data_IF_390007719517
#
_entry.id   IF_390007719517
#
_cell.length_a   1.000
_cell.length_b   1.000
_cell.length_c   1.000
_cell.angle_alpha   90.00
_cell.angle_beta   90.00
_cell.angle_gamma   90.00
#
_symmetry.space_group_name_H-M   'P 1'
#
loop_
_entity.id
_entity.type
_entity.pdbx_description
1 polymer ?
#
# COMPACT_ATOMS: atom_id res chain seq x y z
N UNK A 1 15.02 21.44 -63.30
CA UNK A 1 15.18 20.95 -64.14
C UNK A 1 16.92 20.15 -64.45
N UNK A 2 17.22 19.07 -65.22
CA UNK A 2 18.36 18.46 -65.55
C UNK A 2 17.86 17.02 -63.96
N UNK A 3 18.71 15.91 -64.70
CA UNK A 3 18.30 15.00 -64.04
C UNK A 3 19.77 13.55 -64.59
N UNK A 4 19.19 12.90 -64.72
CA UNK A 4 20.25 11.29 -64.87
C UNK A 4 21.73 10.71 -64.49
N UNK A 5 22.07 9.91 -64.34
CA UNK A 5 21.26 8.53 -64.88
C UNK A 5 21.31 7.50 -63.58
N UNK A 6 20.20 6.35 -64.12
CA UNK A 6 20.47 4.99 -63.86
C UNK A 6 21.67 4.07 -64.35
N UNK A 7 21.98 2.91 -63.86
CA UNK A 7 22.32 1.54 -64.85
C UNK A 7 23.23 0.90 -63.13
N UNK A 8 22.45 -0.07 -63.12
CA UNK A 8 22.68 -1.51 -63.34
C UNK A 8 23.82 -2.05 -63.17
N UNK A 9 24.42 -3.19 -62.77
CA UNK A 9 23.74 -4.79 -63.41
C UNK A 9 23.74 -6.14 -61.84
N UNK A 10 22.27 -6.61 -62.06
CA UNK A 10 22.83 -8.20 -62.25
C UNK A 10 23.34 -8.92 -60.75
N UNK A 11 23.14 -10.28 -60.67
CA UNK A 11 22.40 -11.39 -60.61
C UNK A 11 22.02 -12.35 -59.33
N UNK A 12 20.84 -13.17 -59.39
CA UNK A 12 20.77 -14.24 -58.68
C UNK A 12 20.49 -14.38 -57.21
N UNK A 13 19.63 -14.63 -56.30
CA UNK A 13 19.00 -15.88 -56.28
C UNK A 13 19.64 -17.34 -55.57
N UNK A 14 18.99 -17.40 -54.26
CA UNK A 14 18.21 -19.02 -54.12
C UNK A 14 17.54 -18.84 -52.59
N UNK A 15 16.23 -19.68 -52.50
CA UNK A 15 15.46 -19.74 -51.94
C UNK A 15 16.28 -20.68 -50.18
N UNK A 16 16.42 -20.85 -49.08
CA UNK A 16 15.64 -21.88 -48.25
C UNK A 16 15.36 -21.25 -46.75
N UNK A 17 13.90 -21.68 -46.76
CA UNK A 17 14.39 -21.95 -44.96
C UNK A 17 14.59 -22.95 -44.02
N UNK A 18 14.39 -22.39 -42.76
CA UNK A 18 15.00 -23.65 -41.74
C UNK A 18 15.11 -23.23 -40.74
N UNK A 19 14.11 -23.63 -39.20
CA UNK A 19 15.14 -23.66 -37.90
C UNK A 19 15.53 -24.04 -37.58
N UNK A 20 16.03 -23.93 -36.51
CA UNK A 20 17.41 -24.64 -35.90
C UNK A 20 17.16 -24.36 -34.38
N UNK A 21 16.90 -25.05 -33.61
CA UNK A 21 17.20 -24.90 -31.64
C UNK A 21 18.76 -25.55 -31.61
N UNK A 22 19.36 -24.80 -30.56
CA UNK A 22 20.93 -24.87 -30.40
C UNK A 22 20.25 -25.70 -28.99
N UNK A 23 20.70 -26.85 -28.83
CA UNK A 23 20.73 -28.06 -27.49
C UNK A 23 21.96 -27.50 -27.15
N UNK A 24 22.40 -27.12 -25.41
CA UNK A 24 23.83 -27.31 -25.05
C UNK A 24 24.34 -28.00 -24.25
N UNK A 25 25.32 -28.40 -25.00
CA UNK A 25 26.06 -29.65 -25.06
C UNK A 25 27.19 -29.37 -24.36
N UNK A 26 27.04 -30.80 -23.10
CA UNK A 26 27.79 -31.36 -22.13
C UNK A 26 29.03 -31.76 -22.39
N UNK A 27 30.20 -31.38 -21.91
CA UNK A 27 31.65 -31.57 -22.26
C UNK A 27 32.12 -32.74 -21.29
N UNK A 28 32.28 -33.87 -22.03
CA UNK A 28 32.87 -34.92 -21.08
C UNK A 28 34.64 -34.90 -21.34
N UNK A 29 35.31 -34.98 -20.33
CA UNK A 29 36.91 -35.25 -20.22
C UNK A 29 36.83 -36.83 -19.62
N UNK A 30 37.81 -37.67 -20.20
CA UNK A 30 38.55 -39.24 -19.74
C UNK A 30 39.61 -38.80 -18.87
N UNK A 31 39.81 -40.03 -18.18
CA UNK A 31 40.40 -39.47 -16.97
C UNK A 31 42.07 -40.27 -17.03
N UNK A 32 42.87 -39.87 -16.23
CA UNK A 32 44.16 -40.59 -15.83
C UNK A 32 45.41 -39.54 -15.22
N UNK A 33 46.21 -39.02 -14.24
CA UNK A 33 46.87 -40.57 -13.17
C UNK A 33 46.62 -39.74 -11.88
N UNK A 34 46.77 -40.26 -10.70
CA UNK A 34 47.26 -40.25 -9.58
C UNK A 34 48.71 -40.07 -9.22
N UNK A 35 49.56 -39.84 -8.19
CA UNK A 35 48.78 -39.74 -6.69
C UNK A 35 49.16 -38.05 -6.28
N UNK A 36 48.89 -37.71 -4.93
CA UNK A 36 48.92 -38.39 -3.68
C UNK A 36 48.21 -38.23 -2.61
N UNK A 37 48.30 -38.05 -0.81
CA UNK A 37 47.99 -37.23 0.29
C UNK A 37 48.52 -36.10 0.19
N UNK A 38 47.72 -35.46 0.74
CA UNK A 38 47.21 -35.02 2.38
C UNK A 38 46.16 -34.42 2.85
N UNK A 39 45.41 -34.96 3.89
CA UNK A 39 44.28 -34.28 3.62
C UNK A 39 43.37 -33.17 4.44
N UNK A 40 41.69 -32.83 3.84
CA UNK A 40 41.41 -31.62 5.12
C UNK A 40 39.93 -32.17 5.33
N UNK A 41 39.30 -31.84 6.18
CA UNK A 41 38.07 -32.42 6.72
C UNK A 41 36.96 -32.41 5.84
N UNK A 42 36.10 -33.30 5.60
CA UNK A 42 34.59 -33.12 5.68
C UNK A 42 33.71 -32.67 5.84
N UNK A 43 33.02 -31.76 5.41
CA UNK A 43 31.52 -30.95 5.95
C UNK A 43 30.61 -32.11 5.86
N UNK A 44 29.43 -32.35 7.11
CA UNK A 44 28.08 -32.96 7.19
C UNK A 44 27.39 -32.59 6.10
N UNK A 45 26.38 -33.65 5.17
CA UNK A 45 25.42 -33.22 4.64
C UNK A 45 24.29 -32.66 5.17
N UNK A 46 24.09 -31.71 4.25
CA UNK A 46 22.53 -31.24 4.23
C UNK A 46 21.20 -32.11 4.18
N UNK A 47 20.27 -31.69 5.80
CA UNK A 47 18.92 -32.66 6.13
C UNK A 47 18.20 -32.87 4.93
N UNK A 48 17.59 -34.33 4.57
CA UNK A 48 16.44 -34.43 3.44
C UNK A 48 15.78 -34.02 4.06
N UNK A 49 14.69 -33.20 3.24
CA UNK A 49 13.58 -32.58 3.13
C UNK A 49 11.92 -33.37 3.53
N UNK A 50 11.40 -32.72 4.42
CA UNK A 50 10.45 -33.61 5.40
C UNK A 50 9.35 -34.81 3.96
N UNK A 51 8.64 -35.45 4.55
CA UNK A 51 8.04 -36.25 3.82
C UNK A 51 6.35 -35.79 3.56
N UNK A 52 6.46 -35.87 2.23
CA UNK A 52 4.63 -35.73 2.17
C UNK A 52 3.79 -36.02 2.85
N UNK A 53 2.87 -35.63 3.34
CA UNK A 53 1.88 -35.84 4.45
C UNK A 53 1.02 -37.44 3.30
N UNK A 54 0.44 -38.34 4.02
CA UNK A 54 -0.42 -38.97 3.78
C UNK A 54 -1.71 -38.99 3.21
N UNK A 55 -2.23 -39.73 2.04
CA UNK A 55 -3.59 -39.53 1.55
C UNK A 55 -4.63 -39.72 2.50
N UNK A 56 -6.06 -38.96 2.56
CA UNK A 56 -7.13 -38.94 3.20
C UNK A 56 -7.64 -40.50 3.43
N UNK A 57 -8.33 -40.79 4.18
CA UNK A 57 -9.11 -42.21 3.86
C UNK A 57 -10.69 -42.08 3.11
N UNK A 58 -10.82 -43.01 2.71
CA UNK A 58 -12.11 -42.79 1.14
C UNK A 58 -13.00 -42.63 1.59
N UNK A 59 -13.84 -42.25 0.73
CA UNK A 59 -15.32 -41.61 1.24
C UNK A 59 -15.93 -42.87 1.31
N UNK A 60 -17.22 -42.56 2.10
CA UNK A 60 -18.34 -43.80 2.51
C UNK A 60 -19.71 -42.88 1.81
N UNK A 61 -20.27 -44.18 1.04
CA UNK A 61 -21.36 -44.15 -0.01
C UNK A 61 -22.64 -43.44 0.92
N UNK A 62 -22.86 -42.34 0.62
CA UNK A 62 -24.75 -42.07 0.72
C UNK A 62 -25.08 -41.75 -0.38
N UNK A 63 -26.45 -42.27 -0.07
CA UNK A 63 -27.66 -42.68 -1.48
C UNK A 63 -27.68 -41.48 -2.34
N UNK A 64 -27.97 -42.23 -3.81
CA UNK A 64 -27.90 -40.85 -4.84
C UNK A 64 -30.10 -40.46 -4.47
N UNK A 65 -29.86 -39.27 -4.12
CA UNK A 65 -31.39 -39.12 -4.47
C UNK A 65 -31.57 -38.17 -5.52
N UNK A 66 -32.29 -38.12 -6.12
CA UNK A 66 -33.12 -37.91 -7.49
C UNK A 66 -33.19 -36.55 -7.61
N UNK A 67 -32.34 -36.03 -8.49
CA UNK A 67 -32.51 -34.65 -8.79
C UNK A 67 -33.98 -33.81 -9.18
N UNK A 68 -34.88 -33.03 -7.97
CA UNK A 68 -36.28 -33.16 -8.63
C UNK A 68 -35.69 -31.26 -9.02
N UNK A 69 -36.59 -30.59 -10.31
CA UNK A 69 -35.86 -30.02 -10.79
C UNK A 69 -35.81 -28.50 -9.84
N UNK A 70 -35.11 -28.00 -9.71
CA UNK A 70 -34.90 -26.29 -8.73
C UNK A 70 -35.96 -25.43 -9.60
N UNK A 71 -36.80 -24.76 -9.14
CA UNK A 71 -37.78 -23.65 -9.76
C UNK A 71 -36.47 -22.61 -9.75
N UNK A 72 -36.50 -21.73 -10.91
CA UNK A 72 -35.53 -20.40 -10.69
C UNK A 72 -36.18 -19.51 -9.67
N UNK A 73 -35.33 -19.54 -8.80
CA UNK A 73 -35.45 -18.61 -7.56
C UNK A 73 -36.03 -17.41 -7.99
N UNK A 74 -37.23 -16.92 -7.73
CA UNK A 74 -37.51 -15.54 -7.81
C UNK A 74 -36.18 -14.62 -7.46
N UNK A 75 -35.96 -13.33 -8.60
CA UNK A 75 -35.39 -12.23 -8.42
C UNK A 75 -35.32 -11.98 -7.02
N UNK A 76 -35.02 -11.74 -5.85
CA UNK A 76 -35.06 -11.04 -4.80
C UNK A 76 -33.79 -10.00 -5.25
N UNK A 77 -34.27 -8.83 -5.33
CA UNK A 77 -33.56 -7.64 -5.66
C UNK A 77 -32.47 -7.84 -4.66
N UNK A 78 -31.48 -7.62 -5.12
CA UNK A 78 -30.31 -7.41 -3.81
C UNK A 78 -30.14 -6.17 -3.32
N UNK A 79 -30.17 -6.60 -2.18
CA UNK A 79 -30.12 -5.44 -1.29
C UNK A 79 -28.84 -4.36 -1.31
N UNK A 80 -28.71 -3.49 -2.48
CA UNK A 80 -27.81 -2.49 -2.70
C UNK A 80 -27.12 -1.37 -0.87
N UNK A 81 -28.05 -1.21 -0.63
CA UNK A 81 -28.47 -0.07 0.10
C UNK A 81 -28.07 -0.69 1.61
N UNK A 82 -28.32 -1.74 1.77
CA UNK A 82 -28.11 -2.42 3.33
C UNK A 82 -26.48 -2.50 3.60
N UNK A 83 -25.91 -3.02 2.66
CA UNK A 83 -24.58 -3.19 1.73
C UNK A 83 -23.06 -2.35 3.22
N UNK A 84 -22.46 -3.27 4.05
CA UNK A 84 -21.63 -2.70 4.52
C UNK A 84 -20.07 -3.04 4.22
N UNK A 85 -19.02 -2.94 3.57
CA UNK A 85 -17.63 -3.60 3.51
C UNK A 85 -17.30 -3.52 4.56
N UNK A 86 -16.57 -4.68 4.93
CA UNK A 86 -15.15 -4.76 6.15
C UNK A 86 -14.20 -3.80 6.29
N UNK A 87 -14.47 -3.06 7.20
CA UNK A 87 -13.33 -2.12 7.68
C UNK A 87 -12.09 -2.74 7.97
N UNK A 88 -10.90 -2.13 7.46
CA UNK A 88 -9.76 -2.29 7.71
C UNK A 88 -9.81 -2.20 9.36
N UNK A 89 -8.52 -2.92 10.16
CA UNK A 89 -8.36 -3.37 11.33
C UNK A 89 -7.25 -2.58 12.00
N UNK A 90 -6.92 -2.65 13.33
CA UNK A 90 -5.60 -2.58 13.98
C UNK A 90 -4.82 -3.75 13.83
N UNK A 91 -3.84 -3.53 13.20
CA UNK A 91 -2.77 -4.36 13.25
C UNK A 91 -1.30 -4.08 14.39
N UNK A 92 -1.27 -5.13 15.28
CA UNK A 92 -0.07 -4.88 16.10
C UNK A 92 1.02 -5.25 14.85
N UNK A 93 1.65 -4.98 14.55
CA UNK A 93 3.22 -5.08 13.73
C UNK A 93 4.51 -6.17 14.41
N UNK A 94 4.37 -5.74 15.67
CA UNK A 94 5.16 -6.18 17.00
C UNK A 94 4.93 -7.91 16.52
N UNK A 95 4.04 -8.65 15.79
CA UNK A 95 3.73 -9.93 16.24
C UNK A 95 4.59 -10.78 15.22
N UNK A 96 5.07 -9.63 14.07
CA UNK A 96 5.47 -10.40 12.69
C UNK A 96 6.84 -11.31 13.21
N UNK A 97 7.10 -12.07 13.03
CA UNK A 97 8.06 -13.21 12.87
C UNK A 97 8.97 -13.49 12.35
N UNK A 98 10.22 -13.15 12.16
CA UNK A 98 11.44 -13.10 11.66
C UNK A 98 12.84 -12.26 12.31
N UNK A 99 13.72 -12.09 11.46
CA UNK A 99 14.98 -11.56 11.78
C UNK A 99 14.28 -9.85 11.50
N UNK A 100 14.67 -8.79 12.57
CA UNK A 100 14.34 -7.54 12.60
C UNK A 100 15.11 -6.90 10.93
N UNK A 101 14.44 -6.31 10.64
CA UNK A 101 15.29 -5.60 9.16
C UNK A 101 16.51 -4.59 9.65
N UNK A 102 17.24 -4.33 8.90
CA UNK A 102 18.32 -3.55 9.14
C UNK A 102 17.83 -1.84 8.81
N UNK A 103 16.92 -2.02 7.73
CA UNK A 103 16.33 -0.53 7.94
C UNK A 103 15.12 -0.46 7.51
N UNK A 104 14.27 0.29 7.82
CA UNK A 104 12.72 0.31 7.83
C UNK A 104 12.97 1.64 6.44
N UNK A 105 12.06 1.39 5.54
CA UNK A 105 11.98 2.66 4.56
C UNK A 105 10.12 3.15 4.77
N UNK A 106 10.33 3.96 4.84
CA UNK A 106 8.71 4.73 4.70
C UNK A 106 8.07 5.32 3.84
N UNK A 107 7.63 4.92 2.92
CA UNK A 107 7.13 6.13 1.46
C UNK A 107 5.94 6.44 1.91
N UNK A 108 5.80 8.27 1.23
CA UNK A 108 4.44 8.65 0.76
C UNK A 108 3.34 7.97 0.01
N UNK A 109 2.63 8.97 -0.57
CA UNK A 109 1.39 8.61 -1.09
C UNK A 109 2.18 8.19 -2.72
N UNK A 110 1.89 7.03 -3.19
CA UNK A 110 2.08 6.83 -4.43
C UNK A 110 1.25 7.26 -5.75
N UNK A 111 -0.52 6.85 -5.24
CA UNK A 111 -1.07 7.26 -5.94
C UNK A 111 -0.93 6.83 -7.39
N UNK A 112 -0.93 5.33 -8.27
CA UNK A 112 -0.52 5.54 -9.45
C UNK A 112 0.75 5.56 -9.61
N UNK A 113 1.67 6.69 -9.49
CA UNK A 113 3.01 7.24 -10.19
C UNK A 113 4.11 5.92 -9.67
N UNK A 114 4.01 4.61 -10.64
CA UNK A 114 5.21 3.44 -10.72
C UNK A 114 6.34 3.90 -10.93
N UNK A 115 6.40 4.96 -12.11
CA UNK A 115 8.17 4.94 -12.54
C UNK A 115 8.38 5.64 -11.33
N UNK A 116 7.80 6.96 -10.53
CA UNK A 116 8.51 7.58 -9.63
C UNK A 116 8.84 6.53 -8.13
N UNK A 117 8.05 5.37 -7.93
CA UNK A 117 7.95 4.45 -6.51
C UNK A 117 9.41 3.60 -7.29
N UNK A 118 9.42 3.06 -8.43
CA UNK A 118 10.53 2.44 -9.28
C UNK A 118 12.07 3.06 -9.01
N UNK A 119 11.66 4.90 -8.89
CA UNK A 119 12.59 5.74 -9.29
C UNK A 119 13.56 5.61 -7.45
N UNK A 120 12.69 5.95 -6.82
CA UNK A 120 12.44 6.00 -5.41
C UNK A 120 13.63 4.81 -4.62
N UNK A 121 13.31 3.81 -5.47
CA UNK A 121 13.26 2.51 -4.93
C UNK A 121 14.77 2.22 -5.07
N UNK A 122 15.17 2.52 -6.47
CA UNK A 122 16.64 2.60 -7.18
C UNK A 122 17.53 3.92 -6.25
N UNK A 123 17.02 5.09 -6.15
CA UNK A 123 17.80 5.74 -5.28
C UNK A 123 17.67 5.51 -3.75
N UNK A 124 16.97 4.73 -3.08
CA UNK A 124 17.28 4.25 -1.55
C UNK A 124 18.24 3.10 -1.52
N UNK A 125 18.52 2.12 -2.79
CA UNK A 125 19.11 1.13 -3.05
C UNK A 125 18.41 0.22 -2.17
N UNK A 126 17.62 0.08 -2.61
CA UNK A 126 16.63 -1.24 -1.41
C UNK A 126 17.08 -2.17 -1.99
N UNK A 127 16.86 -3.13 -1.03
CA UNK A 127 17.89 -4.72 -0.71
C UNK A 127 16.66 -5.13 0.13
N UNK A 128 15.76 -6.38 -0.83
CA UNK A 128 15.07 -7.38 -0.51
C UNK A 128 15.38 -7.94 0.48
N UNK A 129 14.64 -8.38 1.67
CA UNK A 129 15.09 -9.67 2.54
C UNK A 129 16.33 -8.77 3.22
N UNK A 130 16.53 -7.35 3.47
CA UNK A 130 17.33 -6.96 4.56
C UNK A 130 16.75 -4.91 5.07
N UNK A 131 16.34 -4.36 4.09
CA UNK A 131 15.31 -3.72 3.92
C UNK A 131 13.74 -4.13 4.13
N UNK A 132 13.22 -3.32 5.26
CA UNK A 132 11.81 -3.68 4.84
C UNK A 132 10.51 -2.10 3.80
N UNK A 133 9.87 -2.61 3.26
CA UNK A 133 9.61 -1.10 2.86
C UNK A 133 8.14 -1.19 3.64
N UNK A 134 7.54 0.54 4.18
CA UNK A 134 6.39 0.77 4.44
C UNK A 134 5.55 1.63 4.21
N UNK A 135 4.76 1.53 3.48
CA UNK A 135 3.47 2.41 2.82
C UNK A 135 2.81 3.18 3.30
N UNK A 136 2.42 4.69 2.96
CA UNK A 136 1.40 4.99 4.66
C UNK A 136 -0.18 5.40 3.41
N UNK A 137 -0.32 4.23 2.40
CA UNK A 137 -1.45 4.10 1.97
C UNK A 137 -1.08 5.02 0.95
N UNK A 138 -2.27 5.06 0.03
CA UNK A 138 -2.81 5.92 -0.94
C UNK A 138 -1.92 5.30 -2.35
N UNK A 139 -1.78 3.88 -2.52
CA UNK A 139 -1.10 3.06 -3.16
C UNK A 139 -1.39 3.21 -4.73
N UNK A 140 -2.96 3.60 -5.11
CA UNK A 140 -4.27 3.97 -6.04
C UNK A 140 -4.75 5.21 -6.15
N UNK A 141 -5.77 5.01 -7.39
CA UNK A 141 -6.22 6.35 -8.35
C UNK A 141 -5.17 8.04 -8.47
N UNK A 142 -5.92 8.74 -8.89
CA UNK A 142 -5.28 9.73 -9.55
C UNK A 142 -4.38 9.55 -11.04
N UNK A 143 -3.36 8.66 -10.51
CA UNK A 143 -2.07 9.11 -11.31
C UNK A 143 -2.54 7.54 -11.96
N UNK A 144 -2.00 6.79 -13.26
CA UNK A 144 -2.09 6.09 -14.21
C UNK A 144 -1.71 4.41 -13.70
N UNK A 145 -1.04 4.39 -13.17
CA UNK A 145 -0.65 2.96 -12.78
C UNK A 145 -1.04 2.20 -11.99
N UNK A 146 -1.82 2.55 -11.24
CA UNK A 146 -2.52 2.18 -9.95
C UNK A 146 -1.76 0.35 -10.00
N UNK A 147 -2.26 -0.33 -10.47
CA UNK A 147 -2.44 -1.77 -10.72
C UNK A 147 -1.00 -2.43 -10.91
N UNK A 148 0.05 -1.34 -11.32
CA UNK A 148 1.26 -2.01 -10.86
C UNK A 148 2.36 -1.48 -9.83
N UNK A 149 1.28 -0.41 -9.18
CA UNK A 149 2.53 0.43 -8.42
C UNK A 149 1.35 -1.01 -7.10
N UNK A 150 0.22 -1.83 -6.69
CA UNK A 150 -0.05 -2.72 -6.06
C UNK A 150 1.03 -3.81 -6.42
N UNK A 151 1.06 -4.36 -7.37
CA UNK A 151 1.73 -5.13 -8.16
C UNK A 151 3.41 -5.33 -7.66
N UNK A 152 3.97 -4.09 -7.44
CA UNK A 152 5.57 -3.71 -7.52
C UNK A 152 5.81 -4.07 -5.92
N UNK A 153 4.57 -3.26 -4.87
CA UNK A 153 4.53 -3.69 -3.60
C UNK A 153 4.48 -4.79 -3.04
N UNK A 154 3.41 -5.52 -3.61
CA UNK A 154 3.80 -7.18 -3.38
C UNK A 154 5.08 -7.42 -3.76
N UNK A 155 5.64 -7.97 -4.97
CA UNK A 155 6.31 -8.22 -5.37
C UNK A 155 7.89 -7.72 -4.34
N UNK A 156 7.50 -6.62 -3.75
CA UNK A 156 9.14 -6.06 -3.08
C UNK A 156 8.92 -6.29 -1.62
N UNK A 157 7.68 -7.18 -1.49
CA UNK A 157 7.13 -7.38 -0.14
C UNK A 157 6.97 -6.31 1.16
N UNK A 158 6.59 -5.21 0.48
CA UNK A 158 5.93 -3.89 1.01
C UNK A 158 5.32 -4.76 2.03
N UNK A 159 4.76 -3.84 3.36
CA UNK A 159 4.03 -3.20 4.22
C UNK A 159 3.30 -2.21 4.13
N UNK A 160 1.93 -2.55 4.28
CA UNK A 160 1.25 -0.44 4.17
C UNK A 160 -0.21 -0.53 4.82
N UNK A 161 -0.30 0.73 5.53
CA UNK A 161 -1.29 0.78 5.93
C UNK A 161 -2.76 1.26 4.81
N UNK A 162 -3.71 1.24 5.20
CA UNK A 162 -4.56 1.74 4.50
C UNK A 162 -4.94 3.03 3.95
N UNK A 163 -4.60 3.73 3.41
CA UNK A 163 -4.84 4.81 2.76
C UNK A 163 -7.01 5.59 2.23
N UNK A 164 -7.42 6.18 2.83
CA UNK A 164 -8.47 6.45 2.02
C UNK A 164 -9.26 6.01 0.39
N UNK A 165 -8.49 6.34 -0.57
CA UNK A 165 -8.43 5.64 -1.80
C UNK A 165 -8.18 4.54 -1.87
N UNK A 166 -7.47 3.72 -1.19
CA UNK A 166 -7.36 2.14 -1.27
C UNK A 166 -8.75 1.54 -0.69
N UNK A 167 -9.33 2.54 0.42
CA UNK A 167 -10.41 2.03 1.42
C UNK A 167 -11.50 2.24 -0.06
N UNK A 168 -11.55 2.90 -0.33
CA UNK A 168 -12.84 3.25 -1.25
C UNK A 168 -12.83 1.99 -3.17
N UNK A 169 -11.38 1.63 -2.78
CA UNK A 169 -11.24 0.71 -3.92
C UNK A 169 -11.73 -0.56 -3.45
N UNK A 170 -11.49 -0.40 -2.67
CA UNK A 170 -11.92 -2.30 -1.84
C UNK A 170 -13.32 -1.96 -1.36
N UNK A 171 -13.97 -1.23 -1.00
CA UNK A 171 -15.71 -0.97 -0.66
C UNK A 171 -16.15 -1.22 -1.79
N UNK A 172 -15.88 -0.81 -3.31
CA UNK A 172 -16.10 -1.09 -4.49
C UNK A 172 -16.02 -2.46 -5.34
N UNK A 173 -14.62 -2.87 -4.43
CA UNK A 173 -14.43 -4.45 -5.21
C UNK A 173 -15.09 -5.41 -4.58
N UNK A 174 -15.81 -5.15 -2.98
CA UNK A 174 -16.70 -5.90 -1.77
C UNK A 174 -18.00 -5.82 -2.69
N UNK A 175 -18.28 -4.60 -3.03
CA UNK A 175 -19.98 -4.63 -3.80
C UNK A 175 -20.02 -4.72 -5.02
N UNK A 176 -19.06 -4.87 -5.17
CA UNK A 176 -19.12 -5.59 -6.95
C UNK A 176 -19.08 -7.04 -6.83
N UNK A 177 -18.54 -7.69 -6.05
CA UNK A 177 -18.41 -9.34 -5.16
C UNK A 177 -19.33 -9.66 -4.54
N UNK A 178 -20.19 -8.78 -4.22
CA UNK A 178 -21.45 -8.75 -3.39
C UNK A 178 -22.39 -9.30 -4.11
N UNK A 179 -23.46 -7.67 -2.98
CA UNK A 179 -24.55 -7.55 -4.13
C UNK A 179 -24.63 -7.07 -5.22
N UNK A 180 -23.82 -6.27 -5.61
CA UNK A 180 -23.84 -5.82 -7.48
C UNK A 180 -23.30 -7.09 -8.13
N UNK A 181 -22.87 -8.18 -8.05
CA UNK A 181 -22.31 -9.36 -8.30
C UNK A 181 -22.71 -9.25 -9.69
N UNK A 182 -21.94 -9.50 -10.67
CA UNK A 182 -22.64 -9.90 -12.13
C UNK A 182 -23.54 -8.45 -12.80
N UNK A 183 -24.01 -7.11 -12.14
CA UNK A 183 -24.88 -6.42 -12.69
C UNK A 183 -23.53 -5.63 -13.34
N UNK A 184 -24.42 -4.91 -14.65
CA UNK A 184 -23.80 -4.73 -15.89
C UNK A 184 -23.71 -2.98 -15.48
N UNK A 185 -22.98 -2.15 -15.78
CA UNK A 185 -22.94 -0.64 -15.76
C UNK A 185 -23.85 0.04 -16.05
N UNK A 186 -25.28 -0.25 -16.89
CA UNK A 186 -25.94 -0.20 -17.46
C UNK A 186 -26.98 -0.27 -15.85
N UNK A 187 -27.15 -1.29 -15.05
CA UNK A 187 -28.02 -1.96 -14.33
C UNK A 187 -27.40 -1.01 -13.10
N UNK A 188 -26.30 -1.04 -12.86
CA UNK A 188 -25.28 -0.28 -11.64
C UNK A 188 -26.09 0.98 -11.74
N UNK A 189 -25.81 1.72 -12.90
CA UNK A 189 -25.95 3.75 -12.85
C UNK A 189 -27.55 3.75 -12.54
N UNK A 190 -28.96 2.50 -13.37
CA UNK A 190 -29.76 2.73 -13.23
C UNK A 190 -30.62 2.52 -11.53
N UNK A 191 -29.52 1.83 -10.75
CA UNK A 191 -29.94 1.47 -9.28
C UNK A 191 -28.46 2.59 -7.93
N UNK A 192 -28.25 3.89 -8.93
CA UNK A 192 -26.76 4.15 -7.98
C UNK A 192 -27.66 5.02 -7.19
N UNK A 193 -29.15 5.35 -6.93
CA UNK A 193 -29.73 6.14 -5.69
C UNK A 193 -29.35 5.10 -4.67
N UNK A 194 -29.62 4.13 -4.67
CA UNK A 194 -29.46 2.98 -3.83
C UNK A 194 -28.04 2.20 -3.47
N UNK A 195 -26.95 3.05 -3.93
CA UNK A 195 -25.67 3.10 -3.22
C UNK A 195 -25.63 3.16 -1.51
N UNK A 196 -24.36 2.37 -0.98
CA UNK A 196 -24.59 2.27 0.18
C UNK A 196 -23.39 3.15 0.34
N UNK A 197 -23.28 4.01 0.04
CA UNK A 197 -21.93 5.46 -0.12
C UNK A 197 -21.75 6.36 -0.90
N UNK A 198 -22.23 7.74 -0.24
CA UNK A 198 -22.42 8.68 -0.88
C UNK A 198 -21.03 8.74 -2.23
N UNK A 199 -20.07 8.79 -1.84
CA UNK A 199 -18.81 8.41 -2.94
C UNK A 199 -18.38 6.97 -4.11
N UNK A 200 -20.02 6.70 -4.25
CA UNK A 200 -19.51 5.59 -5.22
C UNK A 200 -20.25 6.33 -6.49
N UNK A 201 -19.54 6.33 -7.21
CA UNK A 201 -19.63 7.15 -8.18
C UNK A 201 -18.96 6.25 -9.78
N UNK A 202 -19.63 5.82 -10.90
CA UNK A 202 -19.39 4.74 -11.29
C UNK A 202 -18.32 5.36 -12.48
N UNK A 203 -18.29 6.74 -12.92
CA UNK A 203 -17.28 7.69 -13.27
C UNK A 203 -15.36 7.75 -12.69
N UNK A 204 -15.62 7.05 -11.25
CA UNK A 204 -14.44 7.56 -10.54
C UNK A 204 -13.59 6.29 -10.59
N UNK A 205 -12.34 6.95 -10.65
CA UNK A 205 -11.29 6.06 -11.05
C UNK A 205 -10.98 4.41 -9.64
N UNK A 206 -11.54 4.97 -8.56
CA UNK A 206 -11.93 3.60 -7.76
C UNK A 206 -12.91 2.42 -8.22
N UNK A 207 -13.98 3.10 -8.83
CA UNK A 207 -14.71 2.11 -9.63
C UNK A 207 -13.77 1.37 -10.61
N UNK A 208 -13.16 1.65 -11.40
CA UNK A 208 -12.90 1.82 -12.51
C UNK A 208 -11.48 0.35 -12.03
N UNK A 209 -10.46 0.84 -11.11
CA UNK A 209 -9.51 0.00 -10.22
C UNK A 209 -10.32 -0.74 -10.01
N UNK A 210 -11.30 -0.61 -9.20
CA UNK A 210 -12.22 -2.04 -7.94
C UNK A 210 -12.85 -3.23 -9.78
N UNK A 211 -12.98 -2.92 -10.74
CA UNK A 211 -12.88 -4.08 -11.87
C UNK A 211 -12.14 -4.07 -12.48
N UNK A 212 -10.89 -3.61 -12.28
CA UNK A 212 -10.05 -4.28 -13.51
C UNK A 212 -8.96 -4.89 -12.26
N UNK A 213 -8.68 -4.57 -11.12
CA UNK A 213 -7.36 -4.89 -10.39
C UNK A 213 -7.86 -6.48 -10.31
N UNK A 214 -6.45 -7.24 -10.47
CA UNK A 214 -6.05 -8.20 -10.59
C UNK A 214 -6.92 -9.04 -8.53
N UNK A 215 -7.07 -10.22 -8.35
CA UNK A 215 -7.70 -10.82 -7.31
C UNK A 215 -6.69 -10.91 -6.31
N UNK A 216 -5.51 -11.28 -6.69
CA UNK A 216 -4.35 -11.27 -5.80
C UNK A 216 -3.72 -9.42 -5.11
N UNK A 217 -3.42 -8.84 -6.29
CA UNK A 217 -3.66 -7.23 -6.05
C UNK A 217 -4.87 -6.54 -4.85
N UNK A 218 -6.16 -6.94 -5.21
CA UNK A 218 -7.21 -6.62 -4.55
C UNK A 218 -7.07 -7.39 -3.18
N UNK A 219 -6.87 -8.62 -2.91
CA UNK A 219 -6.36 -9.00 -1.55
C UNK A 219 -5.44 -8.88 -0.64
N UNK A 220 -4.16 -8.06 -1.32
CA UNK A 220 -2.74 -7.72 -0.99
C UNK A 220 -3.04 -6.16 -0.49
N UNK A 221 -4.42 -5.46 -1.54
CA UNK A 221 -4.65 -3.78 -1.01
C UNK A 221 -5.39 -4.03 0.64
N UNK A 222 -6.59 -5.01 0.05
CA UNK A 222 -7.48 -5.19 0.98
C UNK A 222 -6.63 -5.77 2.61
N UNK A 223 -5.80 -6.59 2.47
CA UNK A 223 -4.82 -6.95 3.78
C UNK A 223 -4.58 -5.65 4.36
N UNK A 224 -4.04 -4.41 3.95
CA UNK A 224 -3.74 -3.18 4.99
C UNK A 224 -4.46 -2.95 6.05
N UNK A 225 -3.99 -2.95 7.59
CA UNK A 225 -4.76 -2.10 8.44
C UNK A 225 -4.82 -0.41 8.51
N UNK A 226 -5.88 -0.04 9.31
CA UNK A 226 -6.01 1.34 9.10
C UNK A 226 -4.55 1.75 10.14
N UNK A 227 -4.43 1.36 11.48
CA UNK A 227 -2.98 1.85 12.38
C UNK A 227 -2.03 0.82 12.50
N UNK A 228 -0.85 1.25 12.31
CA UNK A 228 0.42 -0.36 12.14
C UNK A 228 1.61 0.37 13.77
N UNK A 229 1.39 0.08 14.43
CA UNK A 229 2.68 -0.17 15.21
C UNK A 229 3.74 -0.85 14.75
N UNK A 230 5.13 -0.39 15.51
CA UNK A 230 6.29 -1.18 15.23
C UNK A 230 6.93 -1.82 15.94
N UNK A 231 7.80 -3.01 15.49
CA UNK A 231 8.64 -3.80 16.72
C UNK A 231 10.04 -2.81 16.77
N UNK A 232 10.24 -3.21 18.43
CA UNK A 232 11.65 -2.95 18.91
C UNK A 232 12.35 -2.80 17.65
N UNK A 233 13.56 -2.04 17.92
CA UNK A 233 13.76 -0.43 19.09
C UNK A 233 12.54 0.61 18.99
N UNK A 234 11.48 0.58 17.82
CA UNK A 234 10.76 1.57 17.26
C UNK A 234 9.45 1.86 18.00
N UNK A 235 8.84 0.96 19.20
CA UNK A 235 7.78 0.46 19.33
C UNK A 235 6.90 1.93 20.13
N UNK A 236 7.48 2.78 20.33
CA UNK A 236 7.02 4.46 20.12
C UNK A 236 6.81 4.78 18.90
N UNK A 237 6.94 4.29 17.79
CA UNK A 237 6.16 4.62 16.46
C UNK A 237 5.07 3.63 16.04
N UNK A 238 4.62 4.51 15.47
CA UNK A 238 3.23 4.01 14.81
C UNK A 238 2.70 4.55 13.20
N UNK A 239 2.36 3.72 12.53
CA UNK A 239 1.96 4.45 11.53
C UNK A 239 0.99 4.44 10.50
N UNK A 240 0.15 5.32 10.57
CA UNK A 240 -1.41 6.05 10.17
C UNK A 240 -1.20 6.52 7.89
N UNK A 241 -2.31 6.68 8.03
CA UNK A 241 -2.74 7.79 6.79
C UNK A 241 -2.50 8.73 6.82
N UNK A 242 -3.77 9.74 7.52
CA UNK A 242 -4.20 10.87 7.53
C UNK A 242 -3.31 11.04 9.36
N UNK A 243 -4.16 10.42 10.13
CA UNK A 243 -3.92 10.86 11.90
C UNK A 243 -4.39 10.33 12.78
N UNK A 244 -4.48 10.72 13.97
CA UNK A 244 -4.89 9.85 15.16
C UNK A 244 -6.01 10.91 15.73
N UNK A 245 -6.62 10.77 16.68
CA UNK A 245 -7.20 11.13 17.54
C UNK A 245 -6.99 11.65 19.24
N UNK A 246 -6.11 12.53 19.61
CA UNK A 246 -5.30 12.57 20.58
C UNK A 246 -5.80 12.28 22.10
N UNK A 247 -7.17 12.27 22.14
CA UNK A 247 -7.57 11.33 23.28
C UNK A 247 -8.18 10.17 23.24
N UNK A 248 -7.85 9.46 22.41
CA UNK A 248 -8.06 8.02 22.15
C UNK A 248 -7.38 7.38 21.79
N UNK A 249 -7.06 5.94 22.93
CA UNK A 249 -6.28 4.73 22.61
C UNK A 249 -6.48 4.59 21.35
N UNK A 250 -4.96 3.56 20.90
CA UNK A 250 -5.31 3.17 19.49
C UNK A 250 -6.22 2.12 19.03
N UNK A 251 -6.69 1.33 19.92
CA UNK A 251 -7.94 0.52 20.09
C UNK A 251 -9.54 1.14 19.79
N UNK A 252 -9.44 1.70 20.19
CA UNK A 252 -10.75 3.53 20.42
C UNK A 252 -11.19 3.84 18.79
N UNK A 253 -9.86 4.58 18.24
CA UNK A 253 -9.49 5.01 16.82
C UNK A 253 -10.70 4.07 16.26
N UNK A 254 -11.55 5.18 15.47
CA UNK A 254 -12.43 4.52 14.33
C UNK A 254 -11.38 4.88 12.49
N UNK A 255 -11.34 3.48 12.26
CA UNK A 255 -10.60 3.40 10.87
C UNK A 255 -11.18 4.97 9.67
N UNK A 256 -11.90 5.51 9.89
CA UNK A 256 -12.17 6.56 8.82
C UNK A 256 -11.64 7.49 9.07
N UNK A 257 -11.72 7.93 10.60
CA UNK A 257 -10.57 9.63 11.71
C UNK A 257 -9.12 8.83 10.96
N UNK A 258 -9.13 7.75 11.29
CA UNK A 258 -7.52 7.76 11.09
C UNK A 258 -6.91 8.08 9.43
N UNK A 259 -7.56 7.69 8.41
CA UNK A 259 -7.67 7.81 7.30
C UNK A 259 -7.89 9.23 6.62
N UNK A 260 -8.38 10.37 7.50
CA UNK A 260 -9.06 11.21 6.30
C UNK A 260 -8.58 12.18 7.21
N UNK A 261 -8.28 12.44 8.65
CA UNK A 261 -7.50 13.63 9.61
C UNK A 261 -6.44 14.64 9.25
N UNK A 262 -7.22 15.87 8.89
CA UNK A 262 -5.90 16.95 8.19
C UNK A 262 -6.17 17.93 9.51
N UNK A 263 -7.10 18.23 9.87
CA UNK A 263 -7.34 19.07 11.21
C UNK A 263 -8.03 18.42 12.30
N UNK A 264 -8.08 18.97 13.52
CA UNK A 264 -9.23 18.73 14.75
C UNK A 264 -9.42 20.23 15.07
N UNK A 265 -10.61 19.69 15.26
CA UNK A 265 -11.59 20.77 16.05
C UNK A 265 -12.55 20.38 17.04
N UNK A 266 -12.95 21.34 18.07
CA UNK A 266 -13.35 21.05 19.26
C UNK A 266 -13.69 19.98 19.62
N UNK A 267 -14.88 19.85 18.48
CA UNK A 267 -15.46 18.19 18.72
C UNK A 267 -14.68 16.86 17.93
N UNK A 268 -13.72 16.81 17.97
CA UNK A 268 -12.76 16.02 16.90
C UNK A 268 -12.27 16.46 15.34
N UNK A 269 -11.98 15.37 14.55
CA UNK A 269 -11.58 15.43 13.30
C UNK A 269 -12.43 16.15 12.64
N UNK A 270 -11.64 17.32 11.42
CA UNK A 270 -13.17 17.99 11.04
C UNK A 270 -12.65 17.94 9.58
N UNK A 271 -14.19 17.43 9.08
CA UNK A 271 -14.89 17.38 7.70
C UNK A 271 -14.33 18.09 7.00
N UNK A 272 -14.09 19.15 7.00
CA UNK A 272 -13.93 20.46 6.22
C UNK A 272 -12.22 21.12 6.18
N UNK A 273 -11.28 21.16 5.57
CA UNK A 273 -10.13 20.90 5.11
C UNK A 273 -9.74 22.20 5.91
N UNK A 274 -9.95 23.69 6.01
CA UNK A 274 -9.53 24.60 6.78
C UNK A 274 -10.62 25.15 7.74
N UNK A 275 -11.54 24.29 8.72
CA UNK A 275 -11.45 24.31 9.73
C UNK A 275 -11.03 23.28 10.57
N UNK A 276 -10.52 24.38 11.89
CA UNK A 276 -9.86 24.05 13.45
C UNK A 276 -8.84 23.71 12.66
N UNK A 277 -7.49 23.32 13.67
CA UNK A 277 -6.13 23.21 13.83
C UNK A 277 -5.41 22.09 13.29
N UNK A 278 -4.40 22.46 12.47
CA UNK A 278 -3.25 21.20 11.85
C UNK A 278 -2.77 20.48 12.74
N UNK A 279 -3.64 18.79 12.35
CA UNK A 279 -3.81 17.38 13.09
C UNK A 279 -2.08 17.73 13.71
N UNK A 280 -1.36 17.94 12.77
CA UNK A 280 0.44 17.71 14.08
C UNK A 280 0.78 18.36 15.18
N UNK A 281 0.17 19.91 14.89
CA UNK A 281 0.45 20.91 16.25
C UNK A 281 -0.34 20.73 16.90
N UNK A 282 -1.90 20.00 17.23
CA UNK A 282 -2.85 19.13 18.00
C UNK A 282 -2.43 17.48 18.85
N UNK A 283 -1.64 16.83 17.86
CA UNK A 283 -1.05 16.41 18.79
C UNK A 283 0.41 16.36 19.05
N UNK A 284 1.13 17.39 18.64
CA UNK A 284 2.61 17.69 19.74
C UNK A 284 1.92 18.18 20.90
N UNK A 285 1.33 19.13 20.49
CA UNK A 285 0.56 20.00 21.96
C UNK A 285 0.01 18.78 23.11
N UNK A 286 -0.69 17.67 22.69
CA UNK A 286 -0.99 16.51 23.20
C UNK A 286 -0.10 15.55 23.86
N UNK A 287 0.70 14.96 23.35
CA UNK A 287 2.17 14.59 23.51
C UNK A 287 3.18 14.90 24.48
N UNK A 288 3.16 16.53 24.25
CA UNK A 288 3.78 16.89 25.46
C UNK A 288 3.43 17.06 26.17
N UNK A 289 2.06 16.17 26.92
CA UNK A 289 1.31 16.46 28.41
C UNK A 289 1.63 14.88 28.94
N UNK A 290 2.38 13.94 27.90
CA UNK A 290 2.30 12.67 27.93
C UNK A 290 3.86 12.16 27.78
N UNK A 291 5.03 13.21 27.50
CA UNK A 291 5.94 13.23 27.41
C UNK A 291 7.10 12.55 29.05
N UNK A 292 7.71 11.55 28.51
CA UNK A 292 8.50 11.10 29.42
C UNK A 292 9.34 12.26 30.36
N UNK A 293 9.30 12.42 31.35
CA UNK A 293 10.47 13.10 32.49
C UNK A 293 11.98 13.29 31.86
N UNK A 294 12.28 14.48 31.17
CA UNK A 294 14.00 14.99 30.53
C UNK A 294 13.59 14.23 29.07
N UNK A 295 13.02 14.52 28.56
CA UNK A 295 12.21 13.88 27.27
C UNK A 295 12.86 15.50 26.30
N UNK A 296 13.63 15.67 25.26
CA UNK A 296 13.74 17.35 25.03
C UNK A 296 12.98 17.08 23.76
N UNK A 297 11.16 16.81 24.01
CA UNK A 297 10.15 17.27 22.75
C UNK A 297 9.75 18.39 23.33
N UNK A 298 10.23 19.10 24.12
CA UNK A 298 9.84 20.91 24.34
C UNK A 298 9.74 21.47 23.06
N UNK A 299 8.28 21.85 22.41
CA UNK A 299 8.58 22.59 20.87
C UNK A 299 9.26 23.69 21.02
N UNK A 300 9.93 23.62 20.49
CA UNK A 300 10.63 24.79 19.89
C UNK A 300 9.84 26.08 19.64
N UNK A 301 9.24 27.09 20.60
CA UNK A 301 8.38 27.66 20.08
C UNK A 301 8.97 28.78 18.88
N UNK A 302 8.31 28.54 17.63
CA UNK A 302 8.54 29.44 16.68
C UNK A 302 7.75 30.42 16.92
N UNK A 303 8.02 31.61 17.36
CA UNK A 303 7.59 32.97 17.11
C UNK A 303 6.16 33.22 15.91
N UNK A 304 5.10 32.41 15.53
CA UNK A 304 4.36 33.21 14.98
C UNK A 304 3.46 33.48 16.39
N UNK A 305 2.43 34.52 15.66
CA UNK A 305 1.23 35.03 17.16
C UNK A 305 0.25 34.00 16.72
N UNK A 306 0.07 33.06 17.14
CA UNK A 306 -1.05 31.61 17.35
C UNK A 306 -1.66 32.07 18.55
N UNK A 307 -2.17 32.96 18.83
CA UNK A 307 -3.17 32.65 20.20
C UNK A 307 -3.49 30.88 20.31
N UNK A 308 -2.62 30.37 21.02
CA UNK A 308 -3.48 29.29 21.92
C UNK A 308 -4.67 29.01 22.29
N UNK A 309 -5.37 29.22 21.57
CA UNK A 309 -6.80 28.97 21.66
C UNK A 309 -7.12 27.50 22.58
N UNK A 310 -7.93 27.29 23.27
CA UNK A 310 -8.45 26.11 23.92
C UNK A 310 -9.23 24.99 22.96
N UNK A 311 -8.57 25.24 21.69
CA UNK A 311 -9.16 24.60 20.58
C UNK A 311 -8.28 22.74 20.49
N UNK A 312 -8.11 22.18 21.61
CA UNK A 312 -7.70 20.99 21.89
C UNK A 312 -9.30 20.18 22.33
N UNK A 313 -9.39 19.06 21.40
CA UNK A 313 -10.53 18.34 21.57
C UNK A 313 -10.98 17.81 23.22
N UNK A 314 -12.07 18.40 24.16
CA UNK A 314 -12.40 17.82 25.20
C UNK A 314 -12.59 16.22 25.04
N UNK A 315 -11.39 15.79 26.43
CA UNK A 315 -11.01 14.91 26.82
C UNK A 315 -9.86 14.39 27.58
N UNK A 316 -10.09 13.10 28.28
CA UNK A 316 -9.01 13.02 28.66
C UNK A 316 -8.00 12.34 28.36
N UNK A 317 -6.72 12.07 28.75
CA UNK A 317 -5.46 11.34 28.61
C UNK A 317 -5.43 10.01 28.76
N UNK A 318 -5.90 9.81 30.24
CA UNK A 318 -5.39 8.64 30.93
C UNK A 318 -5.29 7.36 30.11
N UNK A 319 -5.90 7.07 29.24
CA UNK A 319 -5.26 6.12 28.08
C UNK A 319 -4.67 6.10 27.19
N UNK A 320 -3.93 7.06 26.88
CA UNK A 320 -3.06 7.05 26.08
C UNK A 320 -1.74 7.48 26.14
N UNK A 321 -1.04 7.00 25.36
CA UNK A 321 0.30 6.43 25.07
C UNK A 321 1.41 7.47 24.44
N UNK A 322 2.57 7.93 24.85
CA UNK A 322 3.12 8.62 23.48
C UNK A 322 3.73 7.39 22.27
N UNK A 323 3.31 8.37 21.27
CA UNK A 323 3.71 8.23 19.84
C UNK A 323 4.30 9.34 19.41
N UNK A 324 5.16 8.45 18.24
CA UNK A 324 5.95 9.52 17.47
C UNK A 324 5.17 8.88 16.01
N UNK A 325 4.71 9.53 15.05
CA UNK A 325 3.43 9.26 13.88
C UNK A 325 4.23 9.62 12.71
N UNK A 326 3.96 8.28 11.92
CA UNK A 326 4.36 8.57 10.00
C UNK A 326 3.10 8.67 9.55
N UNK A 327 3.37 9.34 8.60
CA UNK A 327 1.51 9.82 7.92
C UNK A 327 1.53 10.12 6.61
N UNK A 328 1.29 10.19 5.79
CA UNK A 328 0.22 10.81 4.23
C UNK A 328 -0.86 11.93 4.30
N UNK A 329 -1.07 11.23 3.22
CA UNK A 329 -2.59 12.26 2.98
C UNK A 329 -2.84 13.62 2.72
N UNK A 330 -1.95 14.46 3.64
CA UNK A 330 -2.37 15.98 2.96
C UNK A 330 -0.91 16.62 2.54
N UNK A 331 -1.82 16.21 1.00
CA UNK A 331 -0.97 16.77 -0.21
C UNK A 331 -1.83 18.60 0.27
N UNK A 332 -2.41 18.61 0.87
CA UNK A 332 -2.43 20.33 1.01
C UNK A 332 -1.70 21.24 1.85
N UNK A 333 -0.91 20.82 2.46
CA UNK A 333 0.49 20.96 3.62
C UNK A 333 1.66 20.29 3.02
N UNK A 334 1.67 19.16 2.26
CA UNK A 334 3.33 18.68 1.26
C UNK A 334 4.07 18.55 2.71
N UNK A 335 4.87 18.03 1.94
CA UNK A 335 6.00 17.02 3.39
C UNK A 335 6.16 17.94 4.33
N UNK A 336 6.15 17.41 6.09
CA UNK A 336 5.61 17.77 6.90
C UNK A 336 6.84 17.21 8.01
N UNK A 337 7.81 17.45 7.92
CA UNK A 337 8.82 16.91 9.64
C UNK A 337 9.11 17.50 10.67
N UNK A 338 8.96 17.07 11.58
CA UNK A 338 8.62 17.63 12.89
C UNK A 338 9.12 16.55 14.39
N UNK A 339 9.34 17.00 15.01
CA UNK A 339 10.32 16.01 15.88
C UNK A 339 9.29 14.97 16.27
N UNK A 340 8.30 14.56 16.47
CA UNK A 340 7.56 13.54 16.76
C UNK A 340 6.21 13.34 15.22
N UNK A 341 6.27 14.04 14.42
CA UNK A 341 5.14 13.56 13.12
C UNK A 341 6.18 13.98 12.15
N UNK A 342 6.07 12.81 11.52
CA UNK A 342 6.30 13.08 9.79
C UNK A 342 5.60 12.49 8.48
N UNK A 343 5.17 13.20 7.99
CA UNK A 343 4.15 13.46 7.01
C UNK A 343 4.68 13.36 5.86
N UNK A 344 4.65 12.13 4.90
CA UNK A 344 5.50 12.21 3.45
C UNK A 344 4.95 12.40 2.72
N UNK A 345 3.85 12.50 2.46
CA UNK A 345 2.94 13.04 0.99
C UNK A 345 3.64 14.71 0.80
N UNK A 346 4.46 14.70 0.01
CA UNK A 346 5.13 15.64 -1.10
C UNK A 346 4.58 15.54 -2.16
N UNK A 347 3.17 15.50 -2.33
CA UNK A 347 2.25 15.80 -3.78
C UNK A 347 3.07 15.12 -4.89
N UNK A 348 3.17 13.83 -4.95
CA UNK A 348 4.01 13.35 -6.79
C UNK A 348 3.32 13.34 -7.38
N UNK A 349 1.70 12.47 -7.05
CA UNK A 349 0.77 12.58 -8.44
C UNK A 349 0.88 14.14 -9.08
N UNK A 350 0.87 15.08 -8.54
CA UNK A 350 0.94 16.87 -8.91
C UNK A 350 1.72 17.02 -9.18
N UNK A 351 2.75 16.56 -9.53
CA UNK A 351 4.17 16.90 -10.06
C UNK A 351 4.63 17.41 -9.02
N UNK A 352 5.18 16.97 -7.71
CA UNK A 352 5.54 17.67 -6.49
C UNK A 352 6.87 16.30 -6.38
N UNK A 353 7.00 15.54 -4.71
CA UNK A 353 8.43 14.58 -4.97
C UNK A 353 7.37 13.14 -4.34
N UNK A 354 8.23 12.00 -4.60
CA UNK A 354 8.08 10.75 -4.33
C UNK A 354 8.79 11.03 -2.89
N UNK A 355 8.58 11.36 -1.54
CA UNK A 355 9.35 11.29 -0.22
C UNK A 355 9.81 9.77 0.10
N UNK A 356 10.57 9.50 0.88
CA UNK A 356 10.75 8.29 1.91
C UNK A 356 11.52 8.79 2.95
N UNK A 357 11.29 8.47 3.92
CA UNK A 357 11.83 8.67 5.32
C UNK A 357 12.44 7.19 6.10
N UNK A 358 13.84 6.90 6.37
CA UNK A 358 14.28 5.75 6.64
C UNK A 358 14.99 5.37 8.25
N UNK A 359 14.60 4.62 8.40
CA UNK A 359 15.42 4.12 10.00
C UNK A 359 16.32 3.19 9.74
N UNK A 360 17.21 2.95 10.34
CA UNK A 360 17.84 3.90 11.46
C UNK A 360 18.34 5.22 11.07
N UNK A 361 18.52 6.77 11.89
CA UNK A 361 19.21 7.87 11.09
C UNK A 361 18.20 8.88 10.51
N UNK A 362 17.61 8.29 10.91
CA UNK A 362 15.68 9.49 10.39
C UNK A 362 16.13 10.01 9.09
N UNK A 363 17.03 9.71 8.25
CA UNK A 363 16.88 10.14 6.88
C UNK A 363 15.69 9.90 5.92
N UNK A 364 15.65 11.29 5.23
CA UNK A 364 15.07 11.82 3.84
C UNK A 364 15.78 11.25 2.78
N UNK A 365 14.70 11.12 1.80
CA UNK A 365 15.33 10.98 0.30
C UNK A 365 14.43 10.80 -0.26
N UNK A 366 14.39 11.88 -1.91
CA UNK A 366 13.26 12.22 -2.24
C UNK A 366 13.32 12.07 -3.61
N UNK A 367 12.55 11.59 -4.83
CA UNK A 367 12.76 11.93 -6.08
C UNK A 367 11.35 12.83 -6.81
N UNK A 368 12.01 13.27 -7.50
CA UNK A 368 10.89 14.35 -8.35
C UNK A 368 9.61 13.65 -9.02
N UNK A 369 8.34 14.02 -9.07
CA UNK A 369 7.14 13.27 -9.52
C UNK A 369 7.15 13.90 -10.96
N UNK A 370 6.56 13.58 -12.03
CA UNK A 370 5.34 14.00 -13.23
C UNK A 370 4.32 14.62 -12.84
N UNK A 371 4.02 15.31 -13.11
CA UNK A 371 2.39 15.88 -13.32
C UNK A 371 1.40 14.63 -13.69
N UNK A 372 0.89 14.05 -13.31
CA UNK A 372 -0.11 13.27 -13.84
C UNK A 372 -1.72 13.98 -13.88
N UNK A 373 -2.46 14.69 -12.59
CA UNK A 373 -3.38 15.70 -12.67
C UNK A 373 -2.88 16.97 -12.24
N UNK A 374 -3.88 18.11 -12.49
CA UNK A 374 -3.67 19.35 -11.96
C UNK A 374 -4.52 19.64 -11.11
N UNK A 375 -3.79 20.23 -10.09
CA UNK A 375 -3.90 20.42 -8.65
C UNK A 375 -5.71 20.94 -9.13
N UNK A 376 -6.29 21.70 -9.73
CA UNK A 376 -7.02 22.40 -9.81
C UNK A 376 -8.53 21.55 -10.56
N UNK A 377 -8.34 20.49 -10.73
CA UNK A 377 -9.55 19.37 -10.55
C UNK A 377 -9.51 18.47 -9.60
N UNK A 378 -8.64 18.76 -8.28
CA UNK A 378 -9.15 17.70 -7.70
C UNK A 378 -10.01 19.02 -5.85
N UNK A 379 -10.14 20.13 -6.15
CA UNK A 379 -10.62 20.79 -5.57
C UNK A 379 -12.42 21.23 -5.33
#
# INVERSE_FOLDING_TARGET
>A
MVGIPRRHSRRAALCITALAAAYCTVVLFSPSSRPAHAGSVAAPPAPAPPAAPAPAPAARNVRRRTFTAVRRAESSGADLKGFKAKEPQLIDARTFEGAAPQRLIFIGDIHGSSDEFNALLAKVQFKQGSDQIILVGDLVAKGPNSADVVRKARTVGAWAVRGNHDDRVIRWRQFLQGPAKGMSDSELESQSSDFPYDDFKLSSDHYKIAKTLGSCEAAYLASFPAIMTLPEPYSEWVVVHGGLVPTLALAEQKPEDVMTTRNIGPNGPSSEKDEGEAWFDVWAAAMAKLAPPGSSTAPQRRQQNSTTSDTAPAGSYDKVQFYKVIYGHDAGRSLQIHDITKGLDSRCVYGGNLTAFILPGEKLVSVPCKEYVSKDKDN
#
